data_IF_306087663510
#
_entry.id   IF_306087663510
#
_cell.length_a   1.000
_cell.length_b   1.000
_cell.length_c   1.000
_cell.angle_alpha   90.00
_cell.angle_beta   90.00
_cell.angle_gamma   90.00
#
_symmetry.space_group_name_H-M   'P 1'
#
loop_
_entity.id
_entity.type
_entity.pdbx_description
1 polymer ?
#
# COMPACT_ATOMS: atom_id res chain seq x y z
N UNK A 1 11.46 0.74 -13.49
CA UNK A 1 10.83 0.72 -12.85
C UNK A 1 9.93 1.65 -12.75
N UNK A 2 8.26 1.69 -12.95
CA UNK A 2 7.88 2.18 -13.24
C UNK A 2 6.52 1.81 -11.68
N UNK A 3 5.73 3.05 -10.85
CA UNK A 3 4.54 2.70 -10.16
C UNK A 3 3.55 3.40 -10.45
N UNK A 4 2.28 3.48 -10.79
CA UNK A 4 1.15 3.98 -11.07
C UNK A 4 0.22 3.57 -10.48
N UNK A 5 -0.49 4.79 -10.29
CA UNK A 5 -1.97 4.68 -9.24
C UNK A 5 -3.25 4.72 -10.08
N UNK A 6 -3.65 3.67 -9.70
CA UNK A 6 -5.05 2.84 -9.95
C UNK A 6 -6.02 3.12 -9.35
N UNK A 7 -6.35 3.26 -8.38
CA UNK A 7 -7.35 3.34 -7.36
C UNK A 7 -6.97 4.10 -6.12
N UNK A 8 -7.50 5.30 -6.12
CA UNK A 8 -7.55 6.27 -4.73
C UNK A 8 -8.50 7.69 -5.13
N UNK A 9 -8.36 8.08 -3.55
CA UNK A 9 -9.51 8.91 -3.11
C UNK A 9 -9.46 9.90 -4.23
N UNK A 10 -9.12 10.13 -4.86
CA UNK A 10 -8.72 11.64 -6.17
C UNK A 10 -8.68 11.12 -6.90
N UNK A 11 -8.76 11.77 -8.25
CA UNK A 11 -8.42 11.76 -9.68
C UNK A 11 -7.93 13.15 -10.02
N UNK A 12 -7.16 13.30 -11.08
CA UNK A 12 -6.47 14.14 -11.49
C UNK A 12 -6.77 13.95 -13.04
N UNK A 13 -7.10 13.30 -14.23
CA UNK A 13 -7.13 13.10 -15.42
C UNK A 13 -8.52 13.44 -15.83
N UNK A 14 -9.01 13.07 -16.69
CA UNK A 14 -10.20 12.96 -17.14
C UNK A 14 -10.42 11.59 -17.40
N UNK A 15 -11.57 11.21 -17.45
CA UNK A 15 -12.36 9.60 -17.64
C UNK A 15 -11.92 8.65 -16.67
N UNK A 16 -10.62 8.95 -15.95
CA UNK A 16 -10.30 8.05 -14.67
C UNK A 16 -11.25 8.47 -13.71
N UNK A 17 -11.97 7.25 -13.15
CA UNK A 17 -12.47 7.70 -11.80
C UNK A 17 -12.31 7.12 -10.65
N UNK A 18 -12.42 7.95 -9.17
CA UNK A 18 -11.69 8.13 -8.10
C UNK A 18 -13.16 7.41 -7.18
N UNK A 19 -11.80 6.16 -6.15
CA UNK A 19 -13.22 5.94 -5.57
C UNK A 19 -12.52 5.58 -4.15
N UNK A 20 -13.31 5.23 -3.12
CA UNK A 20 -12.31 4.69 -1.83
C UNK A 20 -11.62 3.93 -1.76
N UNK A 21 -10.30 3.60 -1.71
CA UNK A 21 -9.69 2.58 -1.42
C UNK A 21 -8.23 2.98 -2.09
N UNK A 22 -7.27 2.21 -2.19
CA UNK A 22 -6.21 2.22 -3.10
C UNK A 22 -6.03 1.38 -3.87
N UNK A 23 -5.18 1.11 -5.07
CA UNK A 23 -4.37 0.05 -5.64
C UNK A 23 -3.17 0.68 -6.46
N UNK A 24 -2.16 0.04 -6.86
CA UNK A 24 -1.03 0.79 -7.37
C UNK A 24 -0.20 -0.94 -8.00
N UNK A 25 -0.15 -0.25 -9.25
CA UNK A 25 0.11 -1.01 -10.37
C UNK A 25 1.84 -0.82 -10.99
N UNK A 26 2.47 -1.88 -10.75
CA UNK A 26 4.14 -1.89 -10.42
C UNK A 26 4.73 -2.62 -11.56
N UNK A 27 5.54 -2.32 -12.51
CA UNK A 27 6.46 -2.70 -13.48
C UNK A 27 7.98 -2.45 -12.53
N UNK A 28 8.02 -3.88 -12.47
CA UNK A 28 9.44 -4.52 -11.47
C UNK A 28 10.21 -5.53 -11.79
N UNK A 29 11.74 -5.00 -12.69
CA UNK A 29 12.43 -6.25 -12.93
C UNK A 29 11.30 -7.27 -14.45
N UNK A 30 11.09 -6.32 -15.36
CA UNK A 30 10.39 -6.76 -16.40
C UNK A 30 8.84 -7.81 -16.23
N UNK A 31 8.64 -7.62 -14.85
CA UNK A 31 7.33 -8.24 -14.43
C UNK A 31 6.85 -6.86 -13.88
N UNK A 32 4.83 -7.65 -14.01
CA UNK A 32 3.92 -6.64 -13.39
C UNK A 32 3.54 -7.25 -12.14
N UNK A 33 3.37 -6.19 -11.45
CA UNK A 33 2.56 -6.65 -10.21
C UNK A 33 1.58 -5.73 -9.55
N UNK A 34 0.43 -6.08 -8.77
CA UNK A 34 -0.32 -5.51 -7.93
C UNK A 34 -0.13 -5.09 -6.70
N UNK A 35 -0.25 -3.95 -6.51
CA UNK A 35 -0.78 -3.95 -4.58
C UNK A 35 -2.02 -2.82 -4.18
N UNK A 36 -2.54 -3.85 -3.65
CA UNK A 36 -4.19 -3.52 -3.37
C UNK A 36 -5.38 -3.81 -4.80
N UNK A 37 -6.21 -3.63 -4.44
CA UNK A 37 -7.42 -3.87 -5.34
C UNK A 37 -8.47 -3.00 -5.14
N UNK A 38 -8.65 -2.03 -4.55
CA UNK A 38 -9.21 -0.73 -4.25
C UNK A 38 -10.76 -1.73 -3.68
N UNK A 39 -11.66 -1.23 -3.75
CA UNK A 39 -13.02 -1.21 -3.40
C UNK A 39 -14.12 -2.21 -4.57
N UNK A 40 -13.86 -1.82 -5.27
CA UNK A 40 -14.69 -2.52 -6.60
C UNK A 40 -14.06 -2.14 -8.30
N UNK A 41 -15.05 -1.34 -8.52
CA UNK A 41 -15.36 -1.69 -10.51
C UNK A 41 -13.78 -0.56 -10.66
N UNK A 42 -13.28 0.46 -10.36
CA UNK A 42 -13.02 1.84 -10.55
C UNK A 42 -11.12 1.14 -10.82
N UNK A 43 -11.24 0.23 -10.13
CA UNK A 43 -9.41 -0.81 -11.20
C UNK A 43 -9.78 -1.19 -12.16
N UNK A 44 -10.39 -1.99 -12.79
CA UNK A 44 -10.72 -2.18 -13.95
C UNK A 44 -10.87 -1.47 -14.93
N UNK A 45 -11.84 -0.16 -14.93
CA UNK A 45 -12.32 1.15 -15.61
C UNK A 45 -10.99 2.28 -15.87
N UNK A 46 -10.47 2.38 -14.69
CA UNK A 46 -8.89 2.94 -14.65
C UNK A 46 -7.87 2.27 -15.74
N UNK A 47 -7.85 0.86 -15.03
CA UNK A 47 -6.97 0.06 -16.17
C UNK A 47 -7.07 0.16 -17.63
N UNK A 48 -8.38 0.05 -17.99
CA UNK A 48 -8.60 -0.16 -19.30
C UNK A 48 -8.36 1.34 -19.95
N UNK A 49 -9.03 2.46 -19.43
CA UNK A 49 -8.64 3.85 -19.87
C UNK A 49 -6.88 3.91 -19.86
N UNK A 50 -6.12 3.70 -19.01
CA UNK A 50 -4.84 3.44 -19.50
C UNK A 50 -4.10 2.60 -19.89
N UNK A 51 -4.56 1.44 -20.41
CA UNK A 51 -3.89 0.35 -21.26
C UNK A 51 -3.46 -0.64 -20.36
N UNK A 52 -3.57 -1.09 -19.32
CA UNK A 52 -2.92 -1.56 -18.01
C UNK A 52 -3.71 -2.82 -18.08
N UNK A 53 -2.63 -4.23 -18.87
CA UNK A 53 -3.11 -5.42 -18.93
C UNK A 53 -2.91 -5.97 -17.65
N UNK A 54 -4.24 -6.06 -16.54
CA UNK A 54 -4.34 -6.18 -15.63
C UNK A 54 -3.90 -8.25 -15.19
N UNK A 55 -4.29 -8.44 -16.55
CA UNK A 55 -4.30 -10.40 -17.01
C UNK A 55 -2.66 -10.57 -16.57
N UNK A 56 -2.31 -9.67 -17.03
CA UNK A 56 -0.20 -9.39 -16.92
C UNK A 56 0.47 -9.65 -15.83
N UNK A 57 -0.50 -9.42 -14.86
CA UNK A 57 0.03 -9.37 -13.66
C UNK A 57 0.69 -10.48 -12.53
N UNK A 58 1.88 -10.92 -12.48
CA UNK A 58 2.50 -12.07 -11.90
C UNK A 58 1.55 -12.20 -10.60
N UNK A 59 1.49 -11.24 -10.19
CA UNK A 59 1.01 -11.80 -8.68
C UNK A 59 0.13 -10.00 -8.44
N UNK A 60 -0.80 -10.47 -7.16
CA UNK A 60 -1.15 -9.72 -6.56
C UNK A 60 -0.73 -9.65 -4.98
N UNK A 61 -0.39 -8.25 -4.31
CA UNK A 61 -0.07 -8.49 -3.05
C UNK A 61 -1.10 -7.26 -2.27
N UNK A 62 -1.56 -7.79 -1.00
CA UNK A 62 -2.72 -7.49 -0.42
C UNK A 62 -2.15 -7.13 0.84
N UNK A 63 -2.24 -5.49 1.02
CA UNK A 63 -1.77 -5.04 2.48
C UNK A 63 -2.98 -5.97 3.66
N UNK A 64 -3.69 -5.71 3.52
CA UNK A 64 -4.98 -6.04 4.86
C UNK A 64 -6.25 -6.43 4.29
N UNK A 65 -7.38 -7.23 4.89
CA UNK A 65 -8.56 -7.48 4.98
C UNK A 65 -9.77 -6.90 4.58
N UNK A 66 -8.99 -5.23 5.23
CA UNK A 66 -10.44 -4.26 4.27
C UNK A 66 -10.82 -4.49 3.58
N UNK A 67 -12.23 -4.13 2.78
CA UNK A 67 -12.76 -4.35 1.54
C UNK A 67 -12.69 -2.89 0.74
N UNK A 68 -12.20 -1.93 1.17
CA UNK A 68 -11.58 -0.88 0.16
C UNK A 68 -9.99 -1.26 -0.81
N UNK A 69 -8.96 -2.62 0.22
CA UNK A 69 -8.45 -3.12 -0.17
C UNK A 69 -8.12 -4.37 -1.46
N UNK A 70 -9.12 -4.96 -0.18
CA UNK A 70 -9.74 -6.48 -1.52
C UNK A 70 -10.95 -6.78 -2.17
N UNK A 71 -11.67 -5.13 -2.25
CA UNK A 71 -13.00 -5.72 -2.80
C UNK A 71 -13.28 -5.80 -4.43
N UNK A 72 -11.90 -6.27 -5.21
CA UNK A 72 -11.92 -6.06 -6.76
C UNK A 72 -11.50 -7.22 -6.84
N UNK A 73 -10.70 -8.40 -5.58
CA UNK A 73 -9.77 -9.55 -5.83
C UNK A 73 -10.46 -10.75 -6.60
N UNK A 74 -11.68 -11.05 -6.37
CA UNK A 74 -12.55 -12.03 -7.23
C UNK A 74 -12.52 -11.89 -8.30
N UNK A 75 -13.14 -10.49 -9.07
CA UNK A 75 -13.07 -10.47 -10.18
C UNK A 75 -11.82 -10.21 -10.60
N UNK A 76 -10.64 -10.05 -10.24
CA UNK A 76 -8.88 -9.60 -10.51
C UNK A 76 -9.28 -11.17 -10.62
N UNK A 77 -9.37 -12.08 -10.17
CA UNK A 77 -9.06 -13.68 -10.10
C UNK A 77 -9.64 -14.18 -11.19
N UNK A 78 -11.14 -13.47 -11.58
CA UNK A 78 -11.81 -14.08 -12.66
C UNK A 78 -11.14 -13.75 -14.06
N UNK A 79 -10.10 -12.92 -13.88
CA UNK A 79 -9.70 -12.75 -15.57
C UNK A 79 -8.09 -13.18 -15.26
N UNK A 80 -7.43 -13.40 -14.00
CA UNK A 80 -6.37 -14.61 -14.31
C UNK A 80 -6.48 -15.35 -13.29
N UNK A 81 -6.79 -16.20 -13.64
CA UNK A 81 -7.16 -17.49 -12.36
C UNK A 81 -5.53 -18.29 -11.94
N UNK A 82 -4.55 -17.78 -12.51
CA UNK A 82 -2.77 -17.98 -12.00
C UNK A 82 -2.58 -17.16 -11.35
N UNK A 83 -2.92 -16.09 -11.24
CA UNK A 83 -2.10 -14.90 -10.61
C UNK A 83 -2.04 -15.53 -9.28
N UNK A 84 -0.59 -15.53 -8.07
CA UNK A 84 -0.26 -15.44 -6.98
C UNK A 84 -0.55 -14.71 -6.36
N UNK A 85 -1.50 -15.19 -5.09
CA UNK A 85 -2.12 -13.66 -3.94
C UNK A 85 -1.09 -13.83 -2.81
N UNK A 86 -0.52 -12.62 -2.48
CA UNK A 86 0.47 -12.47 -1.42
C UNK A 86 -0.13 -11.94 -0.14
N UNK A 87 -0.28 -12.11 1.06
CA UNK A 87 -1.34 -11.28 2.34
C UNK A 87 -1.36 -12.21 3.42
N UNK A 88 -1.61 -11.25 4.38
CA UNK A 88 -1.45 -12.20 6.06
C UNK A 88 -3.02 -13.31 5.40
N UNK A 89 -2.99 -14.27 6.14
CA UNK A 89 -3.88 -15.54 6.49
C UNK A 89 -5.33 -14.86 6.64
N UNK A 90 -4.97 -13.84 7.47
CA UNK A 90 -7.12 -13.36 7.52
C UNK A 90 -7.31 -12.86 6.29
N UNK A 91 -6.49 -12.65 5.72
CA UNK A 91 -6.93 -11.75 4.09
C UNK A 91 -8.04 -12.84 3.34
N UNK A 92 -7.57 -14.25 3.50
CA UNK A 92 -7.81 -14.59 3.02
C UNK A 92 -9.55 -15.69 3.44
N UNK A 93 -9.39 -15.78 5.02
CA UNK A 93 -9.97 -15.92 5.88
C UNK A 93 -11.57 -15.16 5.86
N UNK A 94 -10.86 -13.77 5.46
CA UNK A 94 -12.25 -12.65 5.07
C UNK A 94 -12.50 -12.57 4.02
N UNK A 95 -12.03 -12.99 3.02
CA UNK A 95 -12.41 -13.16 1.75
C UNK A 95 -13.54 -14.08 1.04
N UNK A 96 -12.82 -15.18 1.69
CA UNK A 96 -13.92 -16.56 1.26
C UNK A 96 -15.08 -16.21 2.40
N UNK A 97 -15.60 -15.42 3.51
CA UNK A 97 -16.68 -15.21 3.81
C UNK A 97 -17.71 -14.36 2.95
N UNK A 98 -16.66 -13.79 1.86
CA UNK A 98 -17.77 -12.31 1.42
C UNK A 98 -18.06 -12.74 0.11
N UNK A 99 -17.32 -13.78 -0.90
CA UNK A 99 -17.53 -14.32 -1.79
C UNK A 99 -17.62 -15.22 -2.39
N UNK A 100 -18.18 -14.94 -3.45
CA UNK A 100 -18.72 -16.80 -3.94
C UNK A 100 -17.71 -17.51 -3.92
N UNK A 101 -16.08 -17.45 -4.18
CA UNK A 101 -15.50 -18.12 -4.25
C UNK A 101 -14.97 -19.05 -3.13
N UNK A 102 -14.80 -20.59 -3.57
CA UNK A 102 -14.34 -21.33 -2.21
C UNK A 102 -13.45 -21.60 -1.24
N UNK A 103 -11.92 -21.03 -2.65
CA UNK A 103 -10.47 -20.83 -2.34
C UNK A 103 -9.83 -19.69 -3.06
N UNK A 104 -8.77 -19.38 -2.55
CA UNK A 104 -7.66 -18.81 -3.61
C UNK A 104 -6.63 -19.44 -3.97
N UNK A 105 -7.00 -19.89 -5.33
CA UNK A 105 -5.87 -21.09 -5.55
C UNK A 105 -4.84 -20.95 -5.56
N UNK A 106 -4.20 -19.97 -5.47
CA UNK A 106 -2.34 -19.76 -5.23
C UNK A 106 -1.61 -18.95 -4.44
N UNK A 107 -2.90 -18.83 -2.89
CA UNK A 107 -2.63 -18.12 -2.12
C UNK A 107 -1.18 -18.29 -1.08
N UNK A 108 -0.61 -17.53 -0.88
CA UNK A 108 0.63 -17.61 -0.37
C UNK A 108 0.62 -16.43 0.85
N UNK A 109 0.73 -17.34 1.86
CA UNK A 109 0.75 -16.00 3.70
C UNK A 109 1.68 -15.83 3.90
N UNK A 110 1.47 -14.38 4.17
CA UNK A 110 3.01 -13.88 4.40
C UNK A 110 3.02 -13.14 6.21
N UNK A 111 3.78 -13.61 6.93
CA UNK A 111 3.72 -13.43 8.09
C UNK A 111 5.07 -12.57 8.61
N UNK A 112 6.52 -12.96 8.22
CA UNK A 112 7.82 -12.45 8.38
C UNK A 112 8.10 -11.77 7.03
N UNK A 113 9.49 -11.07 7.18
CA UNK A 113 9.59 -10.62 6.04
C UNK A 113 10.33 -11.45 5.24
N UNK A 114 9.58 -11.05 3.51
CA UNK A 114 9.78 -12.20 2.54
C UNK A 114 9.86 -11.38 1.20
N UNK A 115 10.86 -11.78 0.33
CA UNK A 115 11.22 -11.67 -0.89
C UNK A 115 10.53 -12.73 -1.64
N UNK A 116 10.03 -11.49 -2.54
CA UNK A 116 8.85 -12.34 -3.52
C UNK A 116 9.20 -12.58 -4.57
N UNK A 117 10.02 -11.23 -4.82
CA UNK A 117 11.65 -11.36 -6.39
C UNK A 117 12.64 -10.57 -5.68
N UNK A 118 13.72 -10.86 -6.86
CA UNK A 118 14.24 -10.13 -6.61
C UNK A 118 14.66 -8.75 -6.26
N UNK A 119 15.06 -8.36 -4.92
CA UNK A 119 14.35 -6.76 -4.61
C UNK A 119 13.12 -6.39 -4.67
N UNK A 120 12.52 -7.28 -4.43
CA UNK A 120 10.95 -7.03 -4.26
C UNK A 120 10.10 -7.68 -2.86
N UNK A 121 10.46 -6.76 -1.42
CA UNK A 121 10.13 -7.77 -0.79
C UNK A 121 8.93 -7.39 0.26
N UNK A 122 8.18 -8.61 1.08
CA UNK A 122 6.94 -7.90 1.88
C UNK A 122 7.25 -7.92 3.27
N UNK A 123 6.91 -6.87 4.31
CA UNK A 123 7.48 -6.76 5.47
C UNK A 123 6.67 -7.74 6.27
N UNK A 124 6.07 -8.29 6.06
CA UNK A 124 4.98 -9.45 6.68
C UNK A 124 4.78 -8.95 8.26
N UNK A 125 3.94 -9.13 9.10
CA UNK A 125 2.94 -8.51 10.27
C UNK A 125 4.16 -7.38 10.89
N UNK A 126 4.18 -6.61 11.50
CA UNK A 126 4.85 -5.50 12.48
C UNK A 126 5.66 -6.21 13.89
N UNK A 127 6.38 -6.28 14.11
CA UNK A 127 7.07 -6.80 15.39
C UNK A 127 6.26 -6.13 16.77
N UNK A 128 6.49 -7.54 17.54
CA UNK A 128 5.32 -7.01 19.02
C UNK A 128 5.60 -5.24 19.53
N UNK A 129 6.68 -5.69 19.70
CA UNK A 129 7.76 -4.30 19.75
C UNK A 129 7.30 -2.65 19.13
N UNK A 130 6.62 -2.96 18.31
CA UNK A 130 6.17 -1.60 17.33
C UNK A 130 4.44 -1.87 17.67
N UNK A 131 3.55 -3.33 17.70
CA UNK A 131 2.49 -2.92 18.31
C UNK A 131 1.94 -3.09 19.22
N UNK A 132 2.78 -3.30 20.13
CA UNK A 132 3.03 -3.06 21.80
C UNK A 132 2.30 -1.69 21.88
N UNK A 133 2.86 -0.70 21.35
CA UNK A 133 2.26 0.56 21.53
C UNK A 133 1.11 1.41 20.93
N UNK A 134 0.33 0.45 20.55
CA UNK A 134 -1.04 0.64 19.64
C UNK A 134 -1.96 0.07 20.16
N UNK A 135 -1.47 -1.20 21.57
CA UNK A 135 -2.13 -2.84 21.80
C UNK A 135 -3.63 -1.79 21.97
N UNK A 136 -3.98 -0.46 22.55
CA UNK A 136 -5.18 -0.06 22.80
C UNK A 136 -6.40 1.08 22.00
N UNK A 137 -5.27 0.95 21.08
CA UNK A 137 -5.91 1.26 19.70
C UNK A 137 -6.70 0.72 18.98
N UNK A 138 -8.01 1.21 18.64
CA UNK A 138 -9.16 0.93 17.61
C UNK A 138 -8.75 0.09 16.62
N UNK A 139 -7.64 0.14 15.94
CA UNK A 139 -7.17 -0.26 14.91
C UNK A 139 -6.09 -1.88 15.53
N UNK A 140 -5.77 -2.08 16.46
CA UNK A 140 -5.07 -2.90 16.72
C UNK A 140 -4.88 -4.29 15.97
N UNK A 141 -6.27 -4.69 15.95
CA UNK A 141 -6.40 -6.10 15.30
C UNK A 141 -5.91 -5.84 13.60
N UNK A 142 -6.58 -4.81 13.76
CA UNK A 142 -6.04 -4.36 11.35
C UNK A 142 -4.82 -4.26 11.38
N UNK A 143 -3.95 -3.67 12.32
CA UNK A 143 -2.38 -3.93 12.33
C UNK A 143 -1.48 -4.92 12.50
N UNK A 144 -2.03 -5.92 13.17
CA UNK A 144 -1.65 -7.66 13.44
C UNK A 144 -1.92 -8.26 11.73
N UNK A 145 -2.68 -7.93 10.77
CA UNK A 145 -2.34 -8.56 9.47
C UNK A 145 -2.29 -7.55 8.17
N UNK A 146 -1.94 -6.16 8.84
CA UNK A 146 -0.67 -5.39 7.86
C UNK A 146 0.28 -5.87 7.14
N UNK A 147 0.22 -5.71 6.00
CA UNK A 147 1.63 -5.92 5.02
C UNK A 147 2.01 -4.65 4.32
N UNK A 148 3.34 -3.92 4.21
CA UNK A 148 3.72 -3.15 3.73
C UNK A 148 4.63 -3.98 2.64
N UNK A 149 4.70 -3.39 1.05
CA UNK A 149 5.92 -3.60 0.07
C UNK A 149 6.63 -2.52 0.38
N UNK A 150 7.79 -2.94 -0.04
CA UNK A 150 9.15 -2.31 -0.06
C UNK A 150 10.19 -2.76 -1.54
N UNK A 151 10.88 -2.22 -2.57
CA UNK A 151 11.36 -2.19 -3.54
C UNK A 151 12.55 -1.72 -3.18
N UNK A 152 13.79 -2.59 -3.59
CA UNK A 152 15.32 -2.03 -3.92
C UNK A 152 15.33 -1.21 -5.17
N UNK A 153 15.91 -0.29 -5.01
CA UNK A 153 15.94 0.76 -6.44
C UNK A 153 17.75 1.55 -6.12
N UNK A 154 17.91 1.93 -7.32
CA UNK A 154 19.41 2.48 -7.31
C UNK A 154 19.72 3.81 -6.46
N UNK A 155 18.54 4.24 -5.97
CA UNK A 155 18.23 5.76 -5.25
C UNK A 155 18.01 5.06 -3.31
N UNK A 156 17.72 3.81 -3.69
CA UNK A 156 17.52 3.53 -2.41
C UNK A 156 16.08 2.63 -2.32
N UNK A 157 15.50 2.34 -1.40
CA UNK A 157 13.92 1.55 -0.88
C UNK A 157 12.84 2.26 -1.27
N UNK A 158 11.72 1.79 -2.07
CA UNK A 158 10.73 2.25 -2.49
C UNK A 158 10.06 1.65 -1.54
N UNK A 159 8.89 2.40 -1.12
CA UNK A 159 7.88 1.90 -0.11
C UNK A 159 6.40 1.87 -0.40
N UNK A 160 5.38 1.10 -0.27
CA UNK A 160 4.02 1.50 -0.67
C UNK A 160 3.54 0.54 0.73
N UNK A 161 2.65 1.48 1.01
CA UNK A 161 1.56 0.92 2.16
C UNK A 161 0.14 1.04 1.72
N UNK A 162 -0.53 0.11 2.74
CA UNK A 162 -1.88 0.25 2.28
C UNK A 162 -2.63 1.48 3.47
N UNK A 163 -3.05 1.18 4.62
CA UNK A 163 -3.03 1.86 5.55
C UNK A 163 -2.60 2.48 6.67
N UNK A 164 -1.27 1.80 6.62
CA UNK A 164 -0.74 2.16 8.07
C UNK A 164 -1.34 1.72 9.42
N UNK A 165 -2.27 0.67 9.82
CA UNK A 165 -2.79 0.86 10.86
C UNK A 165 -1.61 0.78 12.13
N UNK A 166 -0.88 0.30 11.75
CA UNK A 166 0.49 -0.21 13.15
C UNK A 166 1.38 1.48 13.28
N UNK A 167 1.12 2.17 12.30
CA UNK A 167 1.77 3.50 12.07
C UNK A 167 2.49 3.30 11.35
N UNK A 168 2.74 4.42 10.47
CA UNK A 168 3.91 4.78 9.39
C UNK A 168 5.12 4.91 9.45
N UNK A 169 5.62 5.94 10.73
CA UNK A 169 6.96 6.21 11.45
C UNK A 169 7.28 4.39 11.82
N UNK A 170 6.25 3.51 12.47
CA UNK A 170 6.85 2.39 12.55
C UNK A 170 7.02 1.26 11.90
N UNK A 171 6.24 1.25 10.43
CA UNK A 171 6.73 0.70 9.45
C UNK A 171 7.45 1.02 9.12
N UNK A 172 8.55 2.44 8.62
CA UNK A 172 9.45 2.81 7.95
C UNK A 172 10.01 2.84 8.88
N UNK A 173 10.24 2.16 10.65
CA UNK A 173 11.65 1.76 11.28
C UNK A 173 11.46 0.78 11.09
N UNK A 174 10.63 -0.56 11.03
CA UNK A 174 10.74 -1.72 10.73
C UNK A 174 11.85 -1.96 9.22
N UNK A 175 11.08 -0.97 8.38
CA UNK A 175 11.48 -1.30 7.49
C UNK A 175 13.49 -1.41 6.78
N UNK A 176 13.85 -0.38 7.65
CA UNK A 176 14.96 0.39 7.99
C UNK A 176 16.05 -1.08 8.81
N UNK A 177 15.04 -1.93 9.78
CA UNK A 177 15.50 -2.78 10.70
C UNK A 177 16.04 -4.04 9.50
N UNK A 178 15.18 -4.78 8.22
CA UNK A 178 14.83 -5.57 7.76
C UNK A 178 16.36 -5.01 6.62
N UNK A 179 16.25 -4.33 5.83
CA UNK A 179 17.08 -3.75 5.07
C UNK A 179 18.68 -2.68 5.62
N UNK A 180 19.11 -2.60 4.99
CA UNK A 180 20.38 -1.76 5.29
C UNK A 180 20.37 -0.37 4.24
N UNK A 181 19.70 -0.34 3.02
CA UNK A 181 19.48 1.17 2.39
C UNK A 181 18.49 2.07 3.06
N UNK A 182 18.92 2.66 2.72
CA UNK A 182 17.88 3.96 2.93
C UNK A 182 16.99 3.95 2.63
N UNK A 183 15.21 4.69 2.80
CA UNK A 183 14.04 4.64 2.27
C UNK A 183 14.02 6.05 1.51
N UNK A 184 14.18 5.79 0.26
CA UNK A 184 14.07 6.70 -0.41
C UNK A 184 13.34 7.89 -0.54
N UNK A 185 11.41 6.87 -1.06
CA UNK A 185 10.37 7.59 -0.53
C UNK A 185 9.70 6.55 -0.30
N UNK A 186 8.38 6.86 -0.17
CA UNK A 186 7.18 5.99 0.52
C UNK A 186 6.08 7.00 -0.14
N UNK A 187 5.03 5.85 -0.96
CA UNK A 187 3.46 5.99 -0.98
C UNK A 187 2.34 5.32 -0.43
N UNK A 188 1.47 6.10 -0.02
CA UNK A 188 0.11 4.95 0.29
C UNK A 188 -0.66 5.62 1.52
N UNK A 189 -1.75 4.63 2.16
CA UNK A 189 -2.19 5.44 3.35
C UNK A 189 -1.34 5.71 4.37
N UNK A 190 -1.77 6.53 5.40
CA UNK A 190 -1.12 6.80 6.75
C UNK A 190 -1.71 7.30 7.68
N UNK A 191 -2.82 6.77 7.61
CA UNK A 191 -3.85 6.54 8.71
C UNK A 191 -4.32 8.21 9.64
N UNK A 192 -4.12 8.98 8.88
CA UNK A 192 -4.03 10.76 9.32
C UNK A 192 -5.32 11.68 9.64
N UNK A 193 -6.46 10.44 8.96
CA UNK A 193 -7.76 11.39 9.17
C UNK A 193 -8.22 11.66 10.57
N UNK A 194 -8.07 10.61 11.43
CA UNK A 194 -8.55 11.23 12.75
C UNK A 194 -7.08 11.48 13.67
N UNK A 195 -6.37 12.22 13.29
CA UNK A 195 -5.51 12.47 13.90
C UNK A 195 -5.42 14.34 14.12
N UNK A 196 -5.27 14.87 15.45
CA UNK A 196 -4.80 16.02 15.72
C UNK A 196 -3.60 16.45 15.50
N UNK A 197 -3.74 18.05 15.60
CA UNK A 197 -1.88 18.36 15.31
C UNK A 197 -0.88 17.98 15.84
N UNK A 198 -1.24 17.88 16.83
CA UNK A 198 0.40 17.46 18.13
C UNK A 198 0.63 15.84 17.38
N UNK A 199 0.17 15.09 17.02
CA UNK A 199 0.06 14.11 16.27
C UNK A 199 0.76 14.02 15.05
N UNK A 200 0.22 15.05 14.11
CA UNK A 200 0.38 15.40 12.91
C UNK A 200 1.82 15.86 12.76
N UNK A 201 1.77 16.74 13.93
CA UNK A 201 3.71 17.08 14.55
C UNK A 201 4.79 16.55 14.69
N UNK A 202 4.21 15.40 15.48
CA UNK A 202 5.01 14.50 15.83
C UNK A 202 5.28 13.10 14.68
N UNK A 203 4.72 13.22 13.68
CA UNK A 203 4.58 11.88 12.66
C UNK A 203 5.49 13.71 11.68
N UNK A 204 5.15 14.10 11.29
CA UNK A 204 6.02 15.40 10.40
C UNK A 204 7.48 14.74 11.14
N UNK A 205 8.04 15.33 12.14
CA UNK A 205 9.11 15.45 12.79
C UNK A 205 9.45 14.20 12.59
N UNK A 206 8.88 12.93 12.95
CA UNK A 206 9.90 11.89 12.76
C UNK A 206 9.97 11.48 11.51
N UNK A 207 8.73 11.90 10.51
CA UNK A 207 9.73 11.32 8.76
C UNK A 207 10.58 12.38 8.75
N UNK A 208 10.81 13.59 8.81
CA UNK A 208 12.13 14.68 8.62
C UNK A 208 13.20 13.69 9.06
N UNK A 209 13.21 13.03 10.26
CA UNK A 209 14.50 12.69 10.76
C UNK A 209 14.80 11.37 9.54
N UNK A 210 14.19 10.65 8.93
CA UNK A 210 14.49 9.38 7.75
C UNK A 210 15.01 10.52 6.87
N UNK A 211 15.06 11.72 6.73
CA UNK A 211 16.22 11.72 5.03
C UNK A 211 15.24 10.88 3.83
N UNK A 212 13.88 11.26 4.04
CA UNK A 212 13.00 10.85 2.71
C UNK A 212 13.09 11.92 1.59
N UNK A 213 13.02 11.39 0.76
CA UNK A 213 13.14 12.50 -0.56
C UNK A 213 11.73 12.90 -1.27
N UNK A 214 10.80 11.83 -1.55
CA UNK A 214 9.23 12.05 -1.18
C UNK A 214 8.60 11.54 -0.62
N UNK A 215 7.60 11.80 -0.63
CA UNK A 215 6.16 11.31 0.12
C UNK A 215 5.58 11.55 -0.60
N UNK A 216 4.81 10.25 -0.84
CA UNK A 216 2.86 10.59 -1.69
C UNK A 216 1.96 9.82 -0.64
N UNK A 217 1.25 10.64 0.27
CA UNK A 217 0.46 10.68 0.86
C UNK A 217 -0.84 10.21 0.42
N UNK A 218 -1.47 9.20 0.45
CA UNK A 218 -2.80 9.08 -0.24
C UNK A 218 -3.91 8.37 0.64
N UNK A 219 -5.14 8.19 0.13
CA UNK A 219 -6.40 7.51 0.35
C UNK A 219 -6.71 8.18 2.12
N UNK A 220 -6.76 6.89 2.86
CA UNK A 220 -6.98 7.29 4.92
C UNK A 220 -5.98 8.45 5.29
N UNK A 221 -5.03 8.97 4.65
CA UNK A 221 -4.12 9.95 5.25
C UNK A 221 -5.04 11.09 5.49
N UNK A 222 -6.19 11.18 4.69
CA UNK A 222 -7.15 12.16 4.67
C UNK A 222 -6.49 13.79 4.16
N UNK A 223 -7.34 14.71 4.12
CA UNK A 223 -6.95 16.09 3.47
C UNK A 223 -6.43 16.99 4.41
N UNK A 224 -7.06 16.67 5.83
CA UNK A 224 -5.98 17.45 7.02
C UNK A 224 -4.48 16.96 6.90
N UNK A 225 -4.40 15.73 6.88
CA UNK A 225 -3.00 14.80 7.20
C UNK A 225 -2.23 15.25 6.05
N UNK A 226 -3.01 15.71 4.69
CA UNK A 226 -1.76 15.08 3.66
C UNK A 226 -1.39 17.02 3.39
N UNK A 227 -2.37 17.88 3.82
CA UNK A 227 -2.04 19.53 3.90
C UNK A 227 -1.07 19.23 5.17
N UNK A 228 -1.02 18.99 6.02
CA UNK A 228 -0.08 18.76 7.14
C UNK A 228 1.20 18.77 6.61
N UNK A 229 1.38 17.43 6.25
CA UNK A 229 2.49 16.60 5.54
C UNK A 229 3.29 17.81 4.61
N UNK A 230 2.31 18.32 3.11
CA UNK A 230 2.78 19.20 2.73
C UNK A 230 3.70 20.61 2.87
N UNK A 231 3.00 21.28 4.20
CA UNK A 231 3.82 22.27 4.94
C UNK A 231 4.20 21.87 5.99
N UNK A 232 4.66 20.66 6.41
CA UNK A 232 6.09 20.39 7.18
C UNK A 232 7.00 19.16 7.00
N UNK A 233 6.86 19.03 6.04
CA UNK A 233 7.83 17.80 6.03
C UNK A 233 9.04 18.55 4.94
N UNK A 234 10.41 18.32 5.11
CA UNK A 234 11.89 18.90 4.50
C UNK A 234 11.52 17.80 3.13
N UNK A 235 10.83 16.46 3.11
CA UNK A 235 10.84 16.05 1.68
C UNK A 235 9.61 16.28 0.35
N UNK A 236 9.80 16.19 -0.54
CA UNK A 236 8.61 16.56 -1.58
C UNK A 236 7.81 15.58 -1.38
N UNK A 237 6.87 16.48 -0.99
CA UNK A 237 5.56 15.98 -0.85
C UNK A 237 4.51 16.13 -1.87
N UNK A 238 3.84 15.10 -2.25
CA UNK A 238 3.07 15.26 -3.32
C UNK A 238 1.81 14.73 -3.13
N UNK A 239 0.64 15.92 -3.94
CA UNK A 239 -0.93 14.77 -3.24
C UNK A 239 -1.01 14.59 -5.08
N UNK A 240 -0.93 13.33 -5.11
CA UNK A 240 -1.20 12.90 -6.31
C UNK A 240 -2.50 11.53 -6.33
N UNK A 241 -3.07 11.77 -7.71
CA UNK A 241 -4.43 11.18 -7.80
C UNK A 241 -4.46 9.98 -8.34
N UNK A 242 -5.40 9.14 -9.15
CA UNK A 242 -5.37 7.69 -10.12
C UNK A 242 -4.95 8.77 -11.64
N UNK A 243 -4.08 7.72 -11.89
CA UNK A 243 -3.46 8.35 -13.01
C UNK A 243 -2.12 8.17 -12.78
N UNK A 244 -1.80 8.92 -11.95
CA UNK A 244 -0.45 9.44 -11.67
C UNK A 244 0.46 8.22 -11.99
N UNK A 245 1.81 8.52 -12.09
CA UNK A 245 3.39 7.97 -12.42
C UNK A 245 3.98 8.37 -11.11
N UNK A 246 4.29 7.49 -9.88
CA UNK A 246 4.97 8.09 -8.97
C UNK A 246 6.56 7.10 -8.85
N UNK A 247 7.44 8.52 -8.33
CA UNK A 247 8.62 7.84 -8.43
C UNK A 247 9.78 7.72 -9.47
N UNK A 248 8.98 9.06 -10.60
CA UNK A 248 10.09 8.74 -11.59
C UNK A 248 10.98 9.92 -11.72
#
# INVERSE_FOLDING_TARGET
>A
MQVKILVANKVNQEKLIAEHGIAFWIKYNQKNYLFDTGQKSALFHNAAELDIPLQSAEAVILSHPHYDHIGALAQLLAVNKKMTVYGHQKIEAEFLKTSSIQEIINFQPVREPTEIAPGLWLTGRLPDQYLDKIKDHKYYQEAQSENSLFMETSKGLIVLTGCSHGGIISILKYINEISDQNIYAVAGGFHLIDKNQAELATIATELNKMNLKKIYPLHCTGFSGQKYLLDNCKAEVEIAGVGADIFN
#
